data_IF_348116126619
#
_entry.id   IF_348116126619
#
_cell.length_a   1.000
_cell.length_b   1.000
_cell.length_c   1.000
_cell.angle_alpha   90.00
_cell.angle_beta   90.00
_cell.angle_gamma   90.00
#
_symmetry.space_group_name_H-M   'P 1'
#
loop_
_entity.id
_entity.type
_entity.pdbx_description
1 polymer ?
#
# COMPACT_ATOMS: atom_id res chain seq x y z
N UNK A 1 -2.19 9.23 -42.75
CA UNK A 1 -3.73 8.22 -42.49
C UNK A 1 -3.71 6.78 -42.33
N UNK A 2 -3.95 5.90 -42.12
CA UNK A 2 -3.87 4.46 -41.54
C UNK A 2 -4.65 3.92 -42.73
N UNK A 3 -4.23 3.07 -43.99
CA UNK A 3 -4.24 2.64 -44.72
C UNK A 3 -5.67 1.51 -44.22
N UNK A 4 -7.08 2.10 -44.87
CA UNK A 4 -8.27 0.91 -44.77
C UNK A 4 -9.53 1.23 -43.20
N UNK A 5 -8.55 2.27 -42.46
CA UNK A 5 -8.92 2.83 -41.33
C UNK A 5 -10.03 3.89 -41.72
N UNK A 6 -11.64 3.78 -41.45
CA UNK A 6 -12.44 4.75 -41.66
C UNK A 6 -13.27 5.43 -40.04
N UNK A 7 -13.62 6.97 -40.82
CA UNK A 7 -13.97 7.10 -38.86
C UNK A 7 -14.72 8.55 -39.29
N UNK A 8 -15.99 8.28 -38.16
CA UNK A 8 -16.86 9.14 -38.18
C UNK A 8 -16.90 10.38 -36.47
N UNK A 9 -16.82 11.60 -36.95
CA UNK A 9 -17.27 12.48 -35.82
C UNK A 9 -18.53 12.75 -35.69
N UNK A 10 -19.14 12.73 -34.41
CA UNK A 10 -20.53 13.18 -34.33
C UNK A 10 -20.10 13.81 -32.80
N UNK A 11 -20.30 15.30 -33.32
CA UNK A 11 -20.12 16.55 -32.56
C UNK A 11 -20.91 16.61 -31.12
N UNK A 12 -22.23 16.49 -31.75
CA UNK A 12 -23.46 16.37 -31.00
C UNK A 12 -23.65 15.59 -29.67
N UNK A 13 -23.15 14.24 -30.10
CA UNK A 13 -22.70 13.43 -29.18
C UNK A 13 -21.52 12.70 -28.19
N UNK A 14 -20.60 13.69 -28.86
CA UNK A 14 -18.54 13.62 -28.43
C UNK A 14 -18.93 12.08 -28.51
N UNK A 15 -18.86 11.36 -29.80
CA UNK A 15 -18.38 10.23 -30.12
C UNK A 15 -17.74 9.83 -31.56
N UNK A 16 -16.86 9.29 -31.47
CA UNK A 16 -15.83 8.67 -32.85
C UNK A 16 -16.58 7.52 -33.13
N UNK A 17 -16.66 7.36 -34.17
CA UNK A 17 -16.94 5.17 -34.87
C UNK A 17 -16.11 5.22 -35.82
N UNK A 18 -15.42 4.26 -34.99
CA UNK A 18 -13.74 3.69 -36.22
C UNK A 18 -14.31 2.39 -36.83
N UNK A 19 -14.47 2.22 -38.19
CA UNK A 19 -14.68 0.92 -39.00
C UNK A 19 -12.96 0.47 -39.19
N UNK A 20 -12.77 -0.39 -38.52
CA UNK A 20 -11.33 -1.23 -38.81
C UNK A 20 -11.33 -2.54 -39.30
N UNK A 21 -10.60 -2.36 -40.47
CA UNK A 21 -10.61 -4.27 -40.99
C UNK A 21 -10.31 -4.88 -40.27
N UNK A 22 -10.26 -6.07 -40.78
CA UNK A 22 -9.36 -7.51 -39.95
C UNK A 22 -8.19 -7.67 -39.73
N UNK A 23 -7.22 -6.91 -40.89
CA UNK A 23 -5.70 -6.97 -40.82
C UNK A 23 -5.43 -5.80 -40.08
N UNK A 24 -6.05 -4.84 -39.55
CA UNK A 24 -5.77 -4.22 -38.55
C UNK A 24 -6.07 -4.43 -37.27
N UNK A 25 -6.98 -5.60 -37.04
CA UNK A 25 -7.26 -5.90 -35.44
C UNK A 25 -6.39 -6.93 -34.91
N UNK A 26 -5.89 -7.02 -33.78
CA UNK A 26 -5.16 -7.86 -33.01
C UNK A 26 -5.62 -8.99 -32.76
N UNK A 27 -5.49 -10.50 -33.14
CA UNK A 27 -6.14 -11.54 -32.74
C UNK A 27 -7.06 -11.51 -31.65
N UNK A 28 -8.28 -12.58 -31.33
CA UNK A 28 -8.81 -12.47 -29.97
C UNK A 28 -8.01 -13.43 -28.84
N UNK A 29 -6.82 -13.11 -28.12
CA UNK A 29 -6.07 -13.68 -27.38
C UNK A 29 -7.24 -14.57 -25.95
N UNK A 30 -7.67 -15.93 -26.09
CA UNK A 30 -8.31 -16.23 -24.62
C UNK A 30 -7.10 -16.40 -23.74
N UNK A 31 -7.34 -15.34 -22.73
CA UNK A 31 -6.35 -15.45 -21.32
C UNK A 31 -7.61 -15.94 -20.65
N UNK A 32 -7.05 -17.18 -20.29
CA UNK A 32 -8.04 -17.89 -19.21
C UNK A 32 -7.33 -17.57 -17.63
N UNK A 33 -6.37 -16.79 -17.54
CA UNK A 33 -6.29 -16.02 -16.02
C UNK A 33 -7.11 -14.81 -16.34
N UNK A 34 -7.32 -14.34 -17.38
CA UNK A 34 -8.84 -13.14 -16.76
C UNK A 34 -8.09 -12.19 -16.39
N UNK A 35 -7.10 -12.05 -16.21
CA UNK A 35 -5.96 -10.64 -15.33
C UNK A 35 -5.66 -9.79 -16.56
N UNK A 36 -6.33 -8.75 -16.62
CA UNK A 36 -5.82 -7.48 -17.27
C UNK A 36 -5.09 -6.97 -16.74
N UNK A 37 -3.64 -6.50 -17.41
CA UNK A 37 -2.54 -6.28 -16.43
C UNK A 37 -2.99 -4.56 -16.03
N UNK A 38 -3.22 -4.68 -14.58
CA UNK A 38 -3.71 -3.74 -13.49
C UNK A 38 -2.50 -2.39 -13.80
N UNK A 39 -3.60 -1.30 -14.28
CA UNK A 39 -1.99 0.23 -14.07
C UNK A 39 -1.34 0.33 -13.31
N UNK A 40 -0.13 0.53 -13.63
CA UNK A 40 0.58 0.97 -12.74
C UNK A 40 0.40 1.76 -11.69
N UNK A 41 0.70 1.04 -10.26
CA UNK A 41 0.20 2.30 -9.08
C UNK A 41 1.00 3.28 -8.69
N UNK A 42 0.24 4.22 -8.89
CA UNK A 42 0.88 5.87 -8.23
C UNK A 42 0.63 5.81 -7.15
N UNK A 43 1.88 6.47 -6.65
CA UNK A 43 1.87 6.76 -5.14
C UNK A 43 2.43 8.18 -5.22
N UNK A 44 1.63 8.48 -4.29
CA UNK A 44 2.31 10.40 -3.97
C UNK A 44 3.10 10.49 -2.99
N UNK A 45 3.25 11.55 -2.01
CA UNK A 45 4.47 11.56 -1.14
C UNK A 45 3.53 12.23 0.02
N UNK A 46 4.12 11.63 1.10
CA UNK A 46 2.79 12.16 2.52
C UNK A 46 3.16 11.64 3.81
N UNK A 47 2.90 12.01 4.75
CA UNK A 47 2.63 12.02 5.78
C UNK A 47 1.89 11.52 6.82
N UNK A 48 1.35 10.65 7.27
CA UNK A 48 0.23 9.83 8.15
C UNK A 48 0.47 10.02 9.63
N UNK A 49 -0.38 10.64 10.32
CA UNK A 49 -0.09 10.08 12.24
C UNK A 49 -1.63 9.55 12.24
N UNK A 50 -1.66 8.58 13.10
CA UNK A 50 -2.61 7.99 13.71
C UNK A 50 -2.28 7.77 15.11
N UNK A 51 -3.08 7.64 16.27
CA UNK A 51 -3.56 7.85 17.02
C UNK A 51 -4.33 6.63 18.14
N UNK A 52 -4.29 6.51 19.25
CA UNK A 52 -5.28 5.76 20.03
C UNK A 52 -5.06 6.38 21.76
N UNK A 53 -5.84 6.26 22.51
CA UNK A 53 -5.63 7.17 23.56
C UNK A 53 -6.51 6.67 24.72
N UNK A 54 -6.25 6.06 25.78
CA UNK A 54 -6.80 5.44 27.06
C UNK A 54 -6.37 6.46 28.35
N UNK A 55 -7.62 6.97 29.35
CA UNK A 55 -7.30 7.08 30.20
C UNK A 55 -8.09 6.73 31.51
N UNK A 56 -7.46 6.76 32.78
CA UNK A 56 -8.48 5.72 33.87
C UNK A 56 -8.26 6.80 34.85
N UNK A 57 -9.07 7.23 35.95
CA UNK A 57 -9.15 7.95 36.67
C UNK A 57 -8.94 7.75 37.96
N UNK A 58 -9.64 6.22 38.07
CA UNK A 58 -9.66 5.66 39.64
C UNK A 58 -8.39 5.17 40.02
N UNK A 59 -8.00 5.87 41.59
CA UNK A 59 -6.43 5.61 42.17
C UNK A 59 -5.77 6.35 41.53
N UNK A 60 -4.88 6.50 40.74
CA UNK A 60 -3.74 6.80 40.16
C UNK A 60 -4.04 7.53 38.55
N UNK A 61 -4.15 8.28 38.62
CA UNK A 61 -4.36 9.19 36.71
C UNK A 61 -3.30 8.62 35.99
N UNK A 62 -4.16 7.42 35.08
CA UNK A 62 -2.77 6.67 33.71
C UNK A 62 -3.81 7.37 32.53
N UNK A 63 -2.69 7.81 31.68
CA UNK A 63 -2.46 7.95 29.98
C UNK A 63 -1.97 6.89 29.23
N UNK A 64 -2.75 5.97 28.12
CA UNK A 64 -1.95 5.39 27.88
C UNK A 64 -2.24 6.15 26.26
N UNK A 65 -0.82 6.12 25.48
CA UNK A 65 -0.89 7.18 24.08
C UNK A 65 -0.19 6.33 22.98
N UNK A 66 -1.05 5.15 22.49
CA UNK A 66 -0.40 4.94 21.30
C UNK A 66 -0.50 5.83 20.22
N UNK A 67 0.62 5.45 19.22
CA UNK A 67 0.94 6.76 18.10
C UNK A 67 1.79 5.91 17.36
N UNK A 68 1.57 5.85 15.35
CA UNK A 68 1.95 5.95 14.35
C UNK A 68 2.12 6.48 13.53
N UNK A 69 3.60 6.53 13.02
CA UNK A 69 3.92 7.65 12.38
C UNK A 69 4.32 7.00 10.98
N UNK A 70 3.76 7.41 10.04
CA UNK A 70 4.19 6.95 8.14
C UNK A 70 4.17 7.74 7.46
N UNK A 71 5.39 7.40 7.01
CA UNK A 71 5.80 8.69 5.67
C UNK A 71 5.92 7.45 4.46
N UNK A 72 5.01 8.62 3.54
CA UNK A 72 5.22 7.28 2.05
C UNK A 72 5.72 8.23 1.20
N UNK A 73 6.06 7.29 0.25
CA UNK A 73 6.76 8.32 -1.31
C UNK A 73 6.97 7.00 -2.21
N UNK A 74 6.63 7.18 -3.61
CA UNK A 74 7.42 6.30 -4.71
C UNK A 74 8.90 5.05 -4.15
N UNK A 75 9.49 5.87 -3.61
CA UNK A 75 10.67 4.71 -2.96
C UNK A 75 10.22 3.61 -1.76
N UNK A 76 8.72 4.10 -1.46
CA UNK A 76 8.39 2.81 -0.11
C UNK A 76 7.69 3.72 0.85
N UNK A 77 7.60 3.33 1.97
CA UNK A 77 6.91 3.60 2.74
C UNK A 77 7.97 3.36 4.35
N UNK A 78 8.28 4.66 5.25
CA UNK A 78 8.62 3.75 6.62
C UNK A 78 7.32 4.24 7.41
N UNK A 79 7.98 3.47 8.57
CA UNK A 79 6.87 3.56 9.72
C UNK A 79 7.06 3.10 11.03
N UNK A 80 7.06 3.94 12.41
CA UNK A 80 7.59 3.82 13.40
C UNK A 80 5.82 3.69 14.06
N UNK A 81 6.11 2.78 15.38
CA UNK A 81 4.89 2.66 16.23
C UNK A 81 5.63 2.64 17.63
N UNK A 82 4.67 2.85 18.51
CA UNK A 82 5.51 2.67 20.11
C UNK A 82 3.87 3.43 21.22
N UNK A 83 3.90 3.13 22.15
CA UNK A 83 3.29 3.42 23.07
C UNK A 83 3.70 4.58 24.26
N UNK A 84 2.92 5.50 24.66
CA UNK A 84 3.61 6.27 25.83
C UNK A 84 2.72 6.52 26.62
N UNK A 85 3.29 5.81 28.30
CA UNK A 85 2.43 5.69 29.52
C UNK A 85 2.83 7.12 30.52
N UNK A 86 1.90 7.30 30.70
CA UNK A 86 2.30 8.75 31.91
C UNK A 86 1.08 8.82 32.62
N UNK A 87 1.31 9.36 34.05
CA UNK A 87 0.58 8.92 35.51
C UNK A 87 0.77 7.89 35.64
N UNK A 88 0.13 7.51 36.88
CA UNK A 88 0.03 5.72 37.59
C UNK A 88 1.99 6.06 38.21
N UNK A 89 2.72 5.17 37.92
CA UNK A 89 3.78 4.84 38.46
C UNK A 89 4.97 5.27 38.09
N UNK A 90 4.97 5.74 36.59
CA UNK A 90 6.28 6.26 36.21
C UNK A 90 6.06 6.69 34.61
N UNK A 91 6.70 7.43 34.16
CA UNK A 91 6.23 8.12 32.70
C UNK A 91 7.39 7.35 32.05
N UNK A 92 6.96 6.67 30.80
CA UNK A 92 7.77 5.52 29.97
C UNK A 92 6.89 5.72 28.40
N UNK A 93 8.04 5.86 27.02
CA UNK A 93 8.27 5.79 26.37
C UNK A 93 8.54 4.29 25.83
N UNK A 94 7.66 3.37 24.69
CA UNK A 94 7.98 2.18 24.11
C UNK A 94 7.71 1.86 22.67
N UNK A 95 9.16 2.20 22.34
CA UNK A 95 9.21 1.55 20.79
C UNK A 95 8.37 0.28 20.59
N UNK A 96 7.72 -0.15 19.08
CA UNK A 96 7.45 -1.79 18.81
C UNK A 96 7.91 -1.82 17.62
N UNK A 97 7.57 -1.09 16.55
CA UNK A 97 8.49 -1.57 15.10
C UNK A 97 8.41 -0.06 14.34
N UNK A 98 9.92 -0.26 13.94
CA UNK A 98 10.49 0.98 12.86
C UNK A 98 11.13 -0.36 11.85
N UNK A 99 10.15 0.09 10.74
CA UNK A 99 10.81 -0.58 9.39
C UNK A 99 10.19 0.42 8.13
N UNK A 100 10.84 0.07 7.17
CA UNK A 100 10.76 0.69 5.80
C UNK A 100 10.32 -0.47 4.88
N UNK A 101 9.60 -0.20 4.15
CA UNK A 101 8.98 -1.47 2.87
C UNK A 101 8.57 -0.36 1.41
N UNK A 102 8.87 -1.82 0.62
CA UNK A 102 8.92 -1.39 -0.88
C UNK A 102 7.55 -2.59 -1.61
N UNK A 103 7.08 -2.52 -2.18
CA UNK A 103 6.54 -3.35 -2.92
C UNK A 103 6.52 -3.16 -4.19
N UNK A 104 6.75 -4.03 -4.82
CA UNK A 104 6.66 -4.35 -7.07
C UNK A 104 5.42 -4.85 -7.30
N UNK A 105 5.04 -4.26 -8.20
CA UNK A 105 3.93 -4.84 -8.30
C UNK A 105 3.97 -5.99 -9.97
N UNK A 106 5.06 -6.01 -10.35
CA UNK A 106 5.73 -6.43 -11.79
C UNK A 106 5.96 -8.22 -11.09
N UNK A 107 6.45 -7.94 -10.33
CA UNK A 107 7.53 -8.98 -10.00
C UNK A 107 6.42 -9.70 -8.45
N UNK A 108 5.31 -9.09 -7.69
CA UNK A 108 4.52 -9.25 -6.82
C UNK A 108 5.44 -9.27 -4.98
N UNK A 109 6.81 -8.48 -5.12
CA UNK A 109 7.76 -8.99 -4.25
C UNK A 109 7.74 -7.72 -3.47
N UNK A 110 7.95 -8.06 -2.16
CA UNK A 110 8.08 -6.92 -1.07
C UNK A 110 9.42 -7.04 -0.42
N UNK A 111 10.20 -5.74 -0.25
CA UNK A 111 11.10 -5.50 0.11
C UNK A 111 10.99 -4.89 2.14
N UNK A 112 11.30 -5.49 3.10
CA UNK A 112 11.26 -4.59 4.54
C UNK A 112 12.28 -4.90 4.73
N UNK A 113 12.89 -4.06 5.57
CA UNK A 113 14.03 -3.44 5.97
C UNK A 113 13.95 -2.99 7.55
N UNK A 114 14.17 -3.26 8.21
CA UNK A 114 14.10 -3.18 9.63
C UNK A 114 12.90 -4.27 10.37
N UNK A 115 12.47 -3.58 11.74
CA UNK A 115 11.49 -4.75 12.19
C UNK A 115 10.76 -5.51 11.74
N UNK A 116 10.50 -7.18 11.66
CA UNK A 116 10.16 -7.56 11.05
C UNK A 116 9.49 -9.20 11.75
N UNK A 117 8.31 -9.49 11.98
CA UNK A 117 7.70 -10.52 12.12
C UNK A 117 7.90 -11.69 10.89
N UNK A 118 8.38 -12.83 11.46
CA UNK A 118 8.66 -13.61 9.79
C UNK A 118 7.36 -14.52 10.04
N UNK A 119 6.99 -14.59 8.85
CA UNK A 119 6.21 -15.52 8.50
C UNK A 119 6.37 -17.17 7.69
N UNK A 120 6.69 -17.67 8.66
CA UNK A 120 7.16 -19.02 8.15
C UNK A 120 6.33 -20.04 7.57
N UNK A 121 5.98 -21.56 7.27
CA UNK A 121 5.37 -22.70 6.85
C UNK A 121 5.01 -22.51 8.38
N UNK A 122 3.59 -23.79 8.26
CA UNK A 122 3.01 -24.32 9.70
C UNK A 122 3.66 -25.22 10.59
N UNK A 123 5.36 -25.78 10.25
CA UNK A 123 5.38 -26.11 10.67
C UNK A 123 6.62 -25.68 12.01
N UNK A 124 7.04 -24.36 11.76
CA UNK A 124 7.40 -23.40 12.35
C UNK A 124 6.88 -22.02 13.13
N UNK A 125 7.35 -21.75 14.14
CA UNK A 125 6.90 -20.27 14.95
C UNK A 125 7.62 -18.91 14.17
N UNK A 126 6.41 -18.27 14.47
CA UNK A 126 7.27 -16.66 13.94
C UNK A 126 8.20 -16.58 14.80
N UNK A 127 9.25 -15.97 14.48
CA UNK A 127 10.21 -15.36 15.29
C UNK A 127 9.81 -13.41 15.20
N UNK A 128 10.64 -12.34 16.22
CA UNK A 128 10.75 -11.13 15.30
C UNK A 128 12.21 -10.71 15.22
N UNK A 129 12.49 -10.42 14.49
CA UNK A 129 13.62 -10.21 13.98
C UNK A 129 14.12 -8.66 13.79
N UNK A 130 14.97 -8.01 13.38
CA UNK A 130 15.65 -7.09 13.38
C UNK A 130 17.06 -7.00 12.04
N UNK A 131 16.44 -6.36 10.91
CA UNK A 131 17.35 -6.94 9.72
C UNK A 131 16.99 -5.72 8.55
#
# INVERSE_FOLDING_TARGET
AIPGLRYSYNAATQSVNLVVPDALRTPYQLDMRGVSRAPPATSGRGLVLNYDAYAQTNGLSRLSLYTEQRYFSPSGVFSNTGITYAGGRADRYIRYDTYWTRSDQDTMRTLRLGDTITSPPDWSRSIRIAG
#
